data_IF_197552843141
#
_entry.id   IF_197552843141
#
_cell.length_a   1.000
_cell.length_b   1.000
_cell.length_c   1.000
_cell.angle_alpha   90.00
_cell.angle_beta   90.00
_cell.angle_gamma   90.00
#
_symmetry.space_group_name_H-M   'P 1'
#
loop_
_entity.id
_entity.type
_entity.pdbx_description
1 polymer ?
#
# COMPACT_ATOMS: atom_id res chain seq x y z
N UNK A 1 9.98 -18.53 -61.83
CA UNK A 1 10.63 -18.15 -61.64
C UNK A 1 11.50 -17.01 -62.10
N UNK A 2 11.76 -16.98 -63.65
CA UNK A 2 12.10 -15.88 -64.38
C UNK A 2 11.58 -14.45 -64.23
N UNK A 3 9.68 -14.67 -63.91
CA UNK A 3 9.23 -13.38 -64.16
C UNK A 3 9.10 -13.07 -62.52
N UNK A 4 9.61 -13.46 -61.70
CA UNK A 4 9.92 -13.02 -59.80
C UNK A 4 11.07 -11.94 -60.03
N UNK A 5 11.81 -12.45 -61.00
CA UNK A 5 12.87 -11.29 -60.74
C UNK A 5 13.33 -10.01 -61.32
N UNK A 6 12.31 -9.65 -62.40
CA UNK A 6 12.02 -8.07 -63.11
C UNK A 6 11.22 -7.41 -62.48
N UNK A 7 10.28 -7.70 -61.77
CA UNK A 7 9.40 -6.72 -60.62
C UNK A 7 10.13 -6.50 -59.41
N UNK A 8 11.01 -7.17 -59.09
CA UNK A 8 12.10 -6.65 -57.79
C UNK A 8 13.29 -5.37 -58.12
N UNK A 9 13.36 -5.82 -59.32
CA UNK A 9 14.54 -4.98 -60.32
C UNK A 9 13.48 -3.15 -60.35
N UNK A 10 12.60 -3.49 -60.78
CA UNK A 10 11.70 -2.02 -61.24
C UNK A 10 11.52 -1.63 -59.61
N UNK A 11 11.37 -2.13 -58.98
CA UNK A 11 10.89 -1.48 -57.24
C UNK A 11 12.41 -0.98 -56.29
N UNK A 12 13.17 -1.80 -56.75
CA UNK A 12 14.84 -0.95 -56.73
C UNK A 12 14.74 0.14 -57.28
N UNK A 13 14.55 0.71 -58.73
CA UNK A 13 14.73 1.72 -59.21
C UNK A 13 14.22 2.80 -59.12
N UNK A 14 12.46 2.67 -58.32
CA UNK A 14 11.86 3.66 -58.00
C UNK A 14 12.34 4.27 -56.75
N UNK A 15 12.55 3.38 -55.59
CA UNK A 15 13.05 4.01 -54.65
C UNK A 15 14.54 4.95 -54.79
N UNK A 16 15.28 4.60 -55.94
CA UNK A 16 16.47 5.68 -56.00
C UNK A 16 15.54 6.96 -56.72
N UNK A 17 14.58 7.25 -57.13
CA UNK A 17 14.37 8.42 -57.85
C UNK A 17 13.18 9.32 -57.10
N UNK A 18 12.99 8.71 -55.45
CA UNK A 18 12.57 9.93 -55.05
C UNK A 18 13.09 10.69 -53.83
N UNK A 19 14.76 10.32 -54.05
CA UNK A 19 15.39 11.20 -52.87
C UNK A 19 15.66 12.83 -54.47
N UNK A 20 14.75 13.41 -54.37
CA UNK A 20 15.57 14.70 -55.29
C UNK A 20 16.36 15.82 -53.63
N UNK A 21 17.95 15.94 -54.10
CA UNK A 21 18.36 16.91 -53.78
C UNK A 21 17.79 18.01 -53.52
N UNK A 22 17.21 18.22 -52.12
CA UNK A 22 16.78 19.59 -51.94
C UNK A 22 18.01 21.00 -52.84
N UNK A 23 18.02 22.16 -52.47
CA UNK A 23 18.96 22.92 -52.83
C UNK A 23 20.15 22.85 -51.82
N UNK A 24 21.03 22.74 -52.76
CA UNK A 24 22.21 22.67 -51.59
C UNK A 24 22.65 24.23 -51.48
N UNK A 25 21.93 24.82 -50.19
CA UNK A 25 22.40 26.17 -49.85
C UNK A 25 23.76 26.22 -49.97
N UNK A 26 24.38 27.40 -50.49
CA UNK A 26 25.62 27.94 -50.67
C UNK A 26 25.76 28.06 -49.26
N UNK A 27 26.48 27.12 -48.82
CA UNK A 27 27.38 27.23 -47.40
C UNK A 27 29.22 28.20 -47.88
N UNK A 28 28.71 29.55 -47.95
CA UNK A 28 29.56 30.39 -47.84
C UNK A 28 30.84 30.04 -47.09
N UNK A 29 31.80 29.57 -47.59
CA UNK A 29 33.05 29.63 -46.31
C UNK A 29 33.14 30.73 -45.64
N UNK A 30 32.86 31.02 -44.81
CA UNK A 30 33.31 32.22 -43.73
C UNK A 30 34.39 31.48 -43.16
N UNK A 31 35.46 32.13 -43.48
CA UNK A 31 36.59 31.26 -43.25
C UNK A 31 36.98 31.47 -41.71
N UNK A 32 36.18 30.48 -40.90
CA UNK A 32 36.49 30.53 -39.79
C UNK A 32 38.11 29.53 -39.75
N UNK A 33 39.31 30.67 -39.41
CA UNK A 33 40.00 30.75 -38.80
C UNK A 33 40.28 29.36 -37.70
N UNK A 34 40.55 28.34 -38.60
CA UNK A 34 40.62 26.89 -37.20
C UNK A 34 41.82 27.54 -36.77
N UNK A 35 42.18 28.59 -35.67
CA UNK A 35 42.88 28.31 -34.69
C UNK A 35 43.30 27.23 -34.74
N UNK A 36 44.39 26.39 -34.79
CA UNK A 36 44.64 24.69 -34.59
C UNK A 36 45.31 24.61 -33.11
N UNK A 37 43.86 24.32 -32.56
CA UNK A 37 43.66 24.31 -31.09
C UNK A 37 45.21 23.29 -30.85
N UNK A 38 46.34 23.82 -30.32
CA UNK A 38 47.36 23.30 -29.67
C UNK A 38 47.40 21.97 -29.29
N UNK A 39 47.80 21.19 -29.89
CA UNK A 39 47.35 19.18 -29.44
C UNK A 39 47.80 19.08 -28.25
N UNK A 40 47.69 18.26 -27.59
CA UNK A 40 47.83 18.89 -25.97
C UNK A 40 49.04 17.54 -26.30
N UNK A 41 50.19 18.11 -25.21
CA UNK A 41 51.03 16.98 -25.05
C UNK A 41 50.70 15.54 -24.56
N UNK A 42 52.11 14.65 -24.73
CA UNK A 42 51.22 13.27 -24.33
C UNK A 42 51.36 13.11 -23.03
N UNK A 43 51.94 14.08 -21.85
CA UNK A 43 51.56 13.99 -20.32
C UNK A 43 50.12 14.36 -20.34
N UNK A 44 49.52 15.76 -20.96
CA UNK A 44 48.36 16.36 -20.94
C UNK A 44 47.57 15.96 -21.19
N UNK A 45 47.73 14.67 -22.26
CA UNK A 45 46.19 13.62 -22.80
C UNK A 45 45.99 12.76 -21.74
N UNK A 46 47.17 12.29 -20.93
CA UNK A 46 47.16 11.78 -19.79
C UNK A 46 46.49 11.78 -18.50
N UNK A 47 46.94 13.63 -17.95
CA UNK A 47 46.29 14.23 -16.91
C UNK A 47 44.73 14.67 -17.44
N UNK A 48 44.51 14.63 -18.30
CA UNK A 48 43.00 14.63 -18.76
C UNK A 48 42.04 13.35 -19.18
N UNK A 49 42.92 12.48 -19.32
CA UNK A 49 42.12 11.44 -19.07
C UNK A 49 41.91 10.80 -17.96
N UNK A 50 42.98 11.25 -16.98
CA UNK A 50 43.26 11.00 -15.56
C UNK A 50 41.59 11.84 -14.33
N UNK A 51 41.56 13.23 -15.42
CA UNK A 51 40.73 13.78 -14.84
C UNK A 51 39.57 13.12 -15.11
N UNK A 52 39.11 13.13 -16.23
CA UNK A 52 37.92 12.91 -16.75
C UNK A 52 37.36 11.17 -15.81
N UNK A 53 38.68 10.42 -15.97
CA UNK A 53 38.12 9.11 -14.76
C UNK A 53 37.85 9.22 -13.52
N UNK A 54 39.16 10.05 -12.88
CA UNK A 54 38.41 10.82 -11.66
C UNK A 54 37.09 11.85 -11.70
N UNK A 55 36.65 12.59 -12.15
CA UNK A 55 34.97 12.69 -12.69
C UNK A 55 34.18 11.72 -12.55
N UNK A 56 34.52 10.81 -13.60
CA UNK A 56 33.34 9.60 -13.68
C UNK A 56 33.13 8.40 -12.52
N UNK A 57 34.74 8.65 -11.73
CA UNK A 57 34.27 7.80 -10.52
C UNK A 57 33.74 8.46 -9.33
N UNK A 58 33.81 9.79 -9.48
CA UNK A 58 33.12 10.86 -8.38
C UNK A 58 31.62 10.84 -8.18
N UNK A 59 31.37 10.80 -9.59
CA UNK A 59 30.02 11.19 -10.34
C UNK A 59 28.97 9.47 -9.93
N UNK A 60 30.05 8.23 -10.11
CA UNK A 60 29.79 6.82 -9.39
C UNK A 60 29.51 6.90 -8.27
N UNK A 61 30.64 7.05 -7.36
CA UNK A 61 30.21 7.10 -6.07
C UNK A 61 29.11 7.67 -5.25
N UNK A 62 28.96 9.16 -5.65
CA UNK A 62 27.84 10.36 -5.69
C UNK A 62 26.55 9.06 -5.63
N UNK A 63 26.74 8.20 -7.00
CA UNK A 63 25.32 7.73 -7.42
C UNK A 63 24.78 6.27 -6.13
N UNK A 64 26.22 5.58 -6.31
CA UNK A 64 26.24 4.31 -5.38
C UNK A 64 26.03 4.52 -3.71
N UNK A 65 26.59 5.99 -3.17
CA UNK A 65 26.37 6.45 -1.84
C UNK A 65 24.73 6.45 -1.78
N UNK A 66 23.71 6.83 -2.39
CA UNK A 66 22.85 7.50 -2.45
C UNK A 66 21.52 5.96 -2.42
N UNK A 67 21.35 6.09 -1.45
CA UNK A 67 20.71 4.77 -1.14
C UNK A 67 19.22 4.33 -2.36
N UNK A 68 18.59 5.71 -1.99
CA UNK A 68 17.03 6.12 -2.71
C UNK A 68 17.51 5.87 -4.21
N UNK A 69 18.59 6.53 -4.76
CA UNK A 69 18.77 6.35 -6.18
C UNK A 69 19.26 5.01 -6.07
N UNK A 70 19.38 4.13 -6.04
CA UNK A 70 20.00 2.54 -5.57
C UNK A 70 19.32 1.78 -5.70
N UNK A 71 18.26 2.03 -5.35
CA UNK A 71 16.71 1.14 -5.17
C UNK A 71 15.80 1.51 -6.40
N UNK A 72 15.02 3.00 -6.46
CA UNK A 72 14.31 3.96 -6.85
C UNK A 72 14.95 4.83 -8.24
N UNK A 73 16.49 4.30 -8.62
CA UNK A 73 16.80 5.72 -9.37
C UNK A 73 15.99 5.64 -11.22
N UNK A 74 15.01 6.83 -11.13
CA UNK A 74 14.32 6.74 -12.40
C UNK A 74 14.47 8.43 -12.47
N UNK A 75 14.90 8.13 -14.15
CA UNK A 75 15.41 9.70 -14.64
C UNK A 75 14.06 10.67 -15.57
N UNK A 76 13.35 11.44 -14.53
CA UNK A 76 12.43 11.74 -14.56
C UNK A 76 12.09 12.46 -15.88
N UNK A 77 12.97 12.77 -15.98
CA UNK A 77 12.98 14.44 -17.47
C UNK A 77 13.30 13.22 -19.01
N UNK A 78 14.33 12.50 -19.09
CA UNK A 78 14.42 11.85 -20.08
C UNK A 78 12.96 11.17 -20.31
N UNK A 79 12.09 10.29 -19.03
CA UNK A 79 10.96 9.27 -19.55
C UNK A 79 9.49 10.63 -19.98
N UNK A 80 9.67 11.93 -19.38
CA UNK A 80 8.75 13.00 -19.84
C UNK A 80 9.13 12.93 -21.37
N UNK A 81 10.64 13.78 -21.71
CA UNK A 81 11.15 13.67 -23.24
C UNK A 81 10.43 12.40 -24.61
N UNK A 82 10.81 10.98 -23.52
CA UNK A 82 10.26 10.17 -24.42
C UNK A 82 8.72 9.90 -24.46
N UNK A 83 7.78 10.19 -23.77
CA UNK A 83 6.71 10.38 -23.72
C UNK A 83 6.21 11.35 -24.58
N UNK A 84 6.68 12.58 -24.37
CA UNK A 84 6.30 13.88 -25.39
C UNK A 84 6.88 12.80 -26.95
N UNK A 85 7.76 12.97 -27.15
CA UNK A 85 8.49 12.34 -28.46
C UNK A 85 7.63 11.14 -28.85
N UNK A 86 6.61 10.39 -27.82
CA UNK A 86 5.83 9.28 -28.31
C UNK A 86 4.64 9.70 -28.97
N UNK A 87 4.23 10.70 -28.30
CA UNK A 87 2.30 11.81 -28.71
C UNK A 87 3.25 12.39 -29.90
N UNK A 88 3.70 13.03 -30.07
CA UNK A 88 4.40 13.46 -31.43
C UNK A 88 4.53 12.93 -32.45
N UNK A 89 4.71 11.61 -32.51
CA UNK A 89 4.86 10.97 -33.42
C UNK A 89 3.44 10.17 -33.76
N UNK A 90 2.90 10.17 -32.74
CA UNK A 90 1.13 9.70 -32.75
C UNK A 90 0.62 10.64 -33.52
N UNK A 91 0.42 11.79 -32.99
CA UNK A 91 -0.13 13.05 -33.66
C UNK A 91 0.36 13.55 -35.41
N UNK A 92 1.67 13.15 -35.44
CA UNK A 92 1.85 13.11 -36.91
C UNK A 92 1.61 11.77 -38.06
N UNK A 93 1.60 10.51 -37.27
CA UNK A 93 0.99 9.78 -38.29
C UNK A 93 -0.63 9.43 -38.09
N UNK A 94 -1.60 10.31 -36.99
CA UNK A 94 -2.80 10.40 -37.43
C UNK A 94 -2.97 11.48 -38.37
N UNK A 95 -2.15 12.72 -38.39
CA UNK A 95 -2.13 13.34 -39.41
C UNK A 95 -1.11 12.81 -40.89
N UNK A 96 -1.01 12.45 -40.70
CA UNK A 96 -0.56 11.24 -42.22
C UNK A 96 -1.85 10.86 -42.47
N UNK A 97 -2.64 9.62 -41.82
CA UNK A 97 -3.29 8.98 -42.24
C UNK A 97 -4.82 9.74 -42.85
N UNK A 98 -4.82 11.20 -41.89
CA UNK A 98 -5.84 12.15 -42.04
C UNK A 98 -5.57 12.72 -43.72
N UNK A 99 -4.63 12.81 -44.23
CA UNK A 99 -4.22 13.52 -45.35
C UNK A 99 -4.37 12.40 -46.27
N UNK A 100 -4.55 11.16 -46.05
CA UNK A 100 -4.16 9.97 -47.07
C UNK A 100 -5.54 9.55 -47.05
N UNK A 101 -6.49 9.51 -46.04
CA UNK A 101 -7.78 9.60 -46.58
C UNK A 101 -8.51 10.71 -47.41
N UNK A 102 -8.60 12.05 -47.34
CA UNK A 102 -8.43 12.85 -48.02
C UNK A 102 -8.17 12.59 -49.11
N UNK A 103 -6.85 12.38 -49.57
CA UNK A 103 -6.42 11.94 -51.06
C UNK A 103 -7.49 11.10 -51.69
N UNK A 104 -7.42 9.44 -50.57
CA UNK A 104 -8.72 8.80 -51.24
C UNK A 104 -9.73 8.96 -51.42
N UNK A 105 -10.82 9.95 -50.54
CA UNK A 105 -11.82 10.92 -51.05
C UNK A 105 -11.99 11.58 -52.39
N UNK A 106 -10.56 12.18 -52.82
CA UNK A 106 -10.63 13.14 -53.83
C UNK A 106 -10.45 12.40 -55.18
N UNK A 107 -9.73 11.60 -55.06
CA UNK A 107 -9.37 10.16 -56.30
C UNK A 107 -11.03 9.40 -56.46
N UNK A 108 -11.64 9.36 -55.58
CA UNK A 108 -13.40 8.61 -55.35
C UNK A 108 -13.96 9.57 -56.34
N UNK A 109 -13.98 11.30 -56.03
CA UNK A 109 -14.85 11.96 -56.56
C UNK A 109 -14.27 12.20 -58.47
N UNK A 110 -13.13 11.78 -58.55
CA UNK A 110 -12.62 12.35 -59.77
C UNK A 110 -12.69 10.93 -60.40
N UNK A 111 -13.28 10.05 -59.77
CA UNK A 111 -13.45 8.55 -60.95
C UNK A 111 -14.87 8.39 -60.96
N UNK A 112 -15.61 8.86 -60.29
CA UNK A 112 -16.61 9.24 -59.98
C UNK A 112 -17.25 10.57 -61.19
N UNK A 113 -16.65 11.63 -61.31
CA UNK A 113 -16.78 12.45 -62.17
C UNK A 113 -16.31 11.83 -63.57
N UNK A 114 -15.47 11.23 -63.80
CA UNK A 114 -14.84 10.39 -65.30
C UNK A 114 -15.78 9.54 -65.77
N UNK A 115 -16.54 8.53 -64.91
CA UNK A 115 -17.48 7.76 -64.90
C UNK A 115 -18.37 8.17 -65.41
N UNK A 116 -19.21 9.78 -65.13
CA UNK A 116 -20.15 10.21 -65.88
C UNK A 116 -20.38 10.97 -66.73
N UNK A 117 -18.88 11.38 -67.27
CA UNK A 117 -18.30 11.90 -68.35
C UNK A 117 -18.42 10.99 -69.28
N UNK A 118 -18.19 9.62 -69.02
CA UNK A 118 -17.86 8.70 -69.90
C UNK A 118 -19.51 8.42 -70.46
N UNK A 119 -20.56 7.88 -69.26
CA UNK A 119 -21.27 7.72 -69.41
C UNK A 119 -22.24 8.73 -70.26
N UNK A 120 -22.27 9.98 -70.23
CA UNK A 120 -22.40 10.99 -71.14
C UNK A 120 -22.25 10.85 -72.86
N UNK A 121 -20.84 10.58 -72.81
CA UNK A 121 -20.38 9.95 -73.92
C UNK A 121 -20.67 8.96 -74.90
N UNK A 122 -20.54 7.93 -74.34
CA UNK A 122 -21.57 6.56 -74.73
C UNK A 122 -22.84 6.56 -75.54
N UNK A 123 -23.88 7.96 -74.08
CA UNK A 123 -25.14 8.65 -74.35
C UNK A 123 -24.96 9.17 -76.16
N UNK A 124 -24.02 9.72 -76.16
CA UNK A 124 -24.07 10.85 -77.29
C UNK A 124 -23.53 10.08 -78.39
N UNK A 125 -22.59 8.89 -78.11
CA UNK A 125 -22.82 7.92 -79.47
C UNK A 125 -23.69 7.50 -80.02
N UNK A 126 -24.24 6.35 -78.92
CA UNK A 126 -25.57 5.41 -79.14
C UNK A 126 -26.48 6.67 -79.73
N UNK A 127 -26.85 7.88 -79.23
CA UNK A 127 -27.63 8.73 -80.38
C UNK A 127 -27.24 8.84 -81.59
N UNK A 128 -25.85 9.28 -81.93
CA UNK A 128 -25.26 10.11 -83.24
C UNK A 128 -25.35 8.30 -84.28
N UNK A 129 -25.08 7.19 -84.03
CA UNK A 129 -25.43 6.13 -83.72
C UNK A 129 -26.49 5.76 -84.35
N UNK A 130 -27.31 5.94 -83.87
CA UNK A 130 -28.76 5.62 -84.32
C UNK A 130 -29.52 7.05 -85.26
N UNK A 131 -28.96 7.87 -85.45
CA UNK A 131 -29.45 9.44 -86.44
C UNK A 131 -28.84 8.44 -87.72
N UNK A 132 -27.30 8.28 -87.51
CA UNK A 132 -26.60 7.82 -88.77
C UNK A 132 -27.37 5.96 -89.37
N UNK A 133 -27.73 5.55 -88.55
CA UNK A 133 -28.39 4.40 -88.71
C UNK A 133 -29.77 4.76 -89.57
N UNK A 134 -30.34 5.93 -89.30
CA UNK A 134 -31.84 5.86 -89.23
C UNK A 134 -31.67 6.67 -90.88
N UNK A 135 -30.72 7.31 -91.00
CA UNK A 135 -30.59 8.16 -92.44
C UNK A 135 -29.82 7.30 -93.47
N UNK A 136 -29.31 5.94 -93.45
CA UNK A 136 -28.69 5.34 -94.14
C UNK A 136 -29.66 4.34 -94.42
N UNK A 137 -30.77 3.87 -93.38
CA UNK A 137 -31.44 2.94 -93.68
C UNK A 137 -32.85 3.97 -94.88
N UNK A 138 -33.14 4.99 -94.64
CA UNK A 138 -34.07 6.06 -95.63
C UNK A 138 -33.07 6.11 -96.98
N UNK A 139 -32.13 6.33 -96.95
CA UNK A 139 -31.09 6.38 -98.28
C UNK A 139 -31.45 4.98 -99.17
N UNK A 140 -31.01 4.09 -98.32
CA UNK A 140 -31.13 2.47 -98.91
C UNK A 140 -32.87 2.27 -99.37
N UNK A 141 -33.75 2.62 -98.64
CA UNK A 141 -35.04 2.36 -99.10
C UNK A 141 -35.24 3.12 -100.17
N UNK A 142 -34.77 4.67 -100.33
CA UNK A 142 -34.95 5.51 -101.46
C UNK A 142 -34.35 4.36 -103.01
N UNK A 143 -33.59 4.34 -102.69
CA UNK A 143 -32.78 3.12 -103.55
C UNK A 143 -33.08 1.87 -104.40
N UNK A 144 -33.95 1.10 -103.20
CA UNK A 144 -34.67 -0.16 -103.36
C UNK A 144 -36.24 0.53 -103.95
N UNK A 145 -36.49 1.37 -103.71
CA UNK A 145 -37.81 1.91 -104.64
C UNK A 145 -37.83 2.64 -106.08
N UNK A 146 -36.37 3.35 -106.21
CA UNK A 146 -35.74 3.90 -107.48
C UNK A 146 -35.71 3.11 -108.38
N UNK A 147 -34.93 1.38 -107.71
CA UNK A 147 -34.90 0.39 -108.64
C UNK A 147 -35.58 -0.98 -108.68
N UNK A 148 -36.66 -0.49 -108.04
CA UNK A 148 -38.24 -1.19 -108.33
C UNK A 148 -38.67 -0.69 -109.43
N UNK A 149 -38.69 0.68 -109.49
CA UNK A 149 -39.58 1.16 -110.36
C UNK A 149 -38.46 1.23 -111.73
N UNK A 150 -37.69 1.04 -111.88
CA UNK A 150 -36.69 0.74 -112.87
C UNK A 150 -36.94 -1.29 -113.84
N UNK A 151 -37.20 -1.71 -112.89
CA UNK A 151 -37.16 -3.28 -113.14
C UNK A 151 -38.76 -3.72 -113.70
N UNK A 152 -39.82 -2.76 -113.57
CA UNK A 152 -40.97 -2.20 -114.05
C UNK A 152 -41.46 -2.14 -115.97
N UNK A 153 -39.94 -2.00 -116.11
CA UNK A 153 -40.09 -1.28 -117.61
C UNK A 153 -39.16 -2.31 -118.80
N UNK A 154 -38.63 -3.50 -118.55
CA UNK A 154 -38.29 -4.58 -119.27
C UNK A 154 -39.24 -5.86 -119.24
N UNK A 155 -40.03 -5.41 -119.93
CA UNK A 155 -40.83 -6.79 -120.44
C UNK A 155 -40.36 -6.94 -122.02
N UNK A 156 -39.53 -7.41 -122.51
CA UNK A 156 -38.82 -7.89 -123.95
C UNK A 156 -38.89 -9.14 -124.10
N UNK A 157 -39.29 -10.35 -124.40
CA UNK A 157 -39.05 -11.08 -125.13
C UNK A 157 -37.98 -11.00 -126.58
N UNK A 158 -37.11 -11.84 -126.18
CA UNK A 158 -35.67 -12.07 -126.64
C UNK A 158 -35.81 -13.44 -127.62
N UNK A 159 -35.92 -13.31 -129.55
CA UNK A 159 -35.92 -14.40 -130.20
C UNK A 159 -34.45 -15.13 -129.50
N UNK A 160 -34.45 -16.66 -129.93
CA UNK A 160 -33.39 -17.57 -129.54
C UNK A 160 -32.32 -17.79 -130.36
N UNK A 161 -32.26 -16.61 -131.80
CA UNK A 161 -30.69 -17.73 -132.08
C UNK A 161 -29.87 -16.11 -133.17
N UNK A 162 -28.96 -15.70 -132.02
CA UNK A 162 -27.59 -15.19 -132.17
C UNK A 162 -26.70 -15.47 -131.97
N UNK A 163 -25.27 -15.16 -132.92
CA UNK A 163 -24.12 -15.59 -132.71
C UNK A 163 -23.43 -15.27 -131.42
N UNK A 164 -23.64 -14.07 -130.48
CA UNK A 164 -23.23 -13.36 -129.50
C UNK A 164 -23.86 -13.66 -128.18
N UNK A 165 -24.68 -14.87 -128.15
CA UNK A 165 -25.40 -15.03 -127.12
C UNK A 165 -25.61 -16.30 -125.74
N UNK A 166 -24.45 -17.02 -126.47
CA UNK A 166 -23.98 -17.89 -125.50
C UNK A 166 -22.37 -17.31 -124.41
N UNK A 167 -22.26 -16.41 -123.84
CA UNK A 167 -21.28 -16.46 -122.91
C UNK A 167 -21.06 -17.68 -121.49
N UNK A 168 -19.95 -18.16 -121.73
CA UNK A 168 -19.42 -19.53 -120.54
C UNK A 168 -19.69 -18.32 -119.02
N UNK A 169 -19.45 -17.52 -119.08
CA UNK A 169 -19.49 -17.25 -117.83
C UNK A 169 -21.17 -16.44 -117.49
N UNK A 170 -22.15 -16.85 -118.69
CA UNK A 170 -23.57 -16.32 -118.21
C UNK A 170 -24.25 -17.37 -117.31
N UNK A 171 -23.90 -18.91 -117.14
CA UNK A 171 -24.07 -19.64 -115.92
C UNK A 171 -25.06 -19.87 -115.79
N UNK A 172 -26.14 -20.46 -116.96
CA UNK A 172 -27.54 -21.03 -116.79
C UNK A 172 -28.02 -21.65 -115.73
N UNK A 173 -27.17 -22.67 -114.98
CA UNK A 173 -27.39 -23.29 -113.50
C UNK A 173 -27.34 -21.73 -112.11
N UNK A 174 -27.36 -20.85 -112.36
CA UNK A 174 -27.37 -19.54 -111.13
C UNK A 174 -28.31 -19.79 -110.19
N UNK A 175 -29.44 -19.92 -110.24
CA UNK A 175 -30.45 -20.50 -109.79
C UNK A 175 -30.22 -21.91 -109.31
N UNK A 176 -29.61 -23.09 -109.44
CA UNK A 176 -29.22 -24.18 -108.53
C UNK A 176 -28.04 -24.13 -107.83
N UNK A 177 -27.09 -23.13 -108.39
CA UNK A 177 -26.43 -22.93 -107.44
C UNK A 177 -26.46 -22.53 -106.41
N UNK A 178 -27.20 -21.02 -105.97
CA UNK A 178 -27.82 -20.42 -105.33
C UNK A 178 -29.02 -21.64 -104.46
N UNK A 179 -29.33 -22.32 -104.92
CA UNK A 179 -29.88 -22.89 -103.97
C UNK A 179 -28.98 -24.35 -103.54
N UNK A 180 -28.45 -24.83 -103.93
CA UNK A 180 -27.07 -25.52 -103.10
C UNK A 180 -26.16 -24.43 -102.20
N UNK A 181 -25.91 -22.67 -102.56
CA UNK A 181 -25.54 -22.35 -101.33
C UNK A 181 -26.17 -21.91 -100.10
N UNK A 182 -27.47 -21.86 -100.48
CA UNK A 182 -29.15 -21.45 -99.62
C UNK A 182 -29.11 -22.63 -98.55
N UNK A 183 -29.35 -23.97 -98.67
CA UNK A 183 -28.75 -24.72 -98.38
C UNK A 183 -27.82 -25.07 -97.66
N UNK A 184 -26.28 -25.35 -97.98
CA UNK A 184 -25.14 -25.58 -96.98
C UNK A 184 -25.42 -24.28 -96.25
N UNK A 185 -25.80 -22.58 -96.47
CA UNK A 185 -25.24 -21.80 -95.20
C UNK A 185 -26.55 -22.01 -94.50
N UNK A 186 -27.92 -22.95 -94.99
CA UNK A 186 -28.64 -23.19 -93.28
C UNK A 186 -28.18 -24.06 -93.18
N UNK A 187 -27.51 -25.04 -93.51
CA UNK A 187 -26.78 -26.60 -92.56
C UNK A 187 -25.69 -25.68 -91.89
N UNK A 188 -25.20 -24.86 -92.27
CA UNK A 188 -23.91 -24.47 -91.27
C UNK A 188 -24.52 -23.92 -90.26
N UNK A 189 -25.25 -22.78 -90.50
CA UNK A 189 -26.49 -21.73 -89.50
C UNK A 189 -26.99 -22.83 -88.19
N UNK A 190 -27.48 -24.37 -88.95
CA UNK A 190 -28.07 -25.07 -87.93
C UNK A 190 -27.13 -25.70 -87.04
N UNK A 191 -25.81 -25.84 -87.61
CA UNK A 191 -24.83 -26.64 -87.01
C UNK A 191 -24.27 -25.67 -86.37
N UNK A 192 -24.14 -24.54 -86.15
CA UNK A 192 -23.52 -23.70 -85.68
C UNK A 192 -24.43 -23.00 -83.95
N UNK A 193 -25.61 -23.28 -84.82
CA UNK A 193 -27.07 -23.09 -83.74
C UNK A 193 -26.88 -23.74 -82.17
N UNK A 194 -27.09 -25.19 -82.64
CA UNK A 194 -26.98 -26.15 -82.42
C UNK A 194 -25.66 -26.37 -81.37
N UNK A 195 -24.53 -26.49 -82.18
CA UNK A 195 -22.78 -26.18 -81.15
C UNK A 195 -22.94 -25.18 -79.92
N UNK A 196 -23.88 -24.20 -80.24
CA UNK A 196 -23.74 -22.63 -79.34
C UNK A 196 -24.78 -23.05 -78.53
N UNK A 197 -26.06 -24.18 -78.66
CA UNK A 197 -26.92 -24.24 -77.77
C UNK A 197 -26.36 -25.26 -76.69
N UNK A 198 -25.50 -26.33 -77.17
CA UNK A 198 -24.97 -27.18 -76.36
C UNK A 198 -23.75 -26.49 -75.40
N UNK A 199 -23.10 -25.77 -75.70
CA UNK A 199 -21.95 -24.93 -75.41
C UNK A 199 -22.64 -24.01 -73.92
N UNK A 200 -23.75 -23.39 -74.25
CA UNK A 200 -25.01 -22.79 -73.59
C UNK A 200 -25.04 -23.87 -72.41
N UNK A 201 -25.39 -24.90 -72.61
CA UNK A 201 -25.93 -26.14 -71.80
C UNK A 201 -25.01 -26.81 -71.15
N UNK A 202 -23.68 -26.91 -71.65
CA UNK A 202 -22.77 -27.28 -70.87
C UNK A 202 -22.10 -26.29 -69.37
N UNK A 203 -21.93 -25.05 -70.16
CA UNK A 203 -21.71 -23.91 -68.91
C UNK A 203 -22.84 -24.06 -68.02
N UNK A 204 -23.99 -23.53 -68.35
CA UNK A 204 -25.11 -23.69 -67.19
C UNK A 204 -25.23 -25.13 -66.10
N UNK A 205 -24.56 -26.04 -66.81
CA UNK A 205 -24.42 -27.31 -65.55
C UNK A 205 -23.59 -27.09 -65.17
N UNK A 206 -22.41 -26.65 -65.84
CA UNK A 206 -20.88 -26.05 -64.86
C UNK A 206 -21.35 -25.29 -63.78
N UNK A 207 -22.08 -24.02 -64.02
CA UNK A 207 -22.20 -23.15 -63.14
C UNK A 207 -23.44 -23.66 -62.32
N UNK A 208 -24.26 -24.49 -62.28
CA UNK A 208 -25.13 -24.93 -61.57
C UNK A 208 -24.64 -25.81 -60.69
N UNK A 209 -23.44 -26.61 -60.45
CA UNK A 209 -21.91 -27.63 -60.09
C UNK A 209 -21.60 -26.76 -59.22
N UNK A 210 -20.94 -25.35 -59.57
CA UNK A 210 -20.51 -24.72 -58.97
C UNK A 210 -21.18 -24.14 -57.85
N UNK A 211 -22.60 -23.72 -57.99
CA UNK A 211 -23.16 -23.11 -57.00
C UNK A 211 -23.51 -23.89 -55.96
N UNK A 212 -23.85 -25.45 -56.35
CA UNK A 212 -24.17 -26.26 -55.55
C UNK A 212 -22.97 -26.19 -54.48
N UNK A 213 -21.77 -26.50 -54.89
CA UNK A 213 -20.62 -26.71 -54.48
C UNK A 213 -20.09 -25.39 -53.27
N UNK A 214 -20.45 -24.30 -53.93
CA UNK A 214 -19.96 -23.17 -53.19
C UNK A 214 -21.60 -23.03 -51.90
N UNK A 215 -22.38 -23.55 -52.07
CA UNK A 215 -23.77 -23.78 -50.80
C UNK A 215 -23.21 -24.66 -49.88
N UNK A 216 -22.88 -25.83 -50.49
CA UNK A 216 -22.19 -27.07 -49.30
C UNK A 216 -20.82 -26.28 -48.85
N UNK A 217 -20.06 -25.68 -49.21
CA UNK A 217 -18.98 -24.99 -48.49
C UNK A 217 -19.90 -23.66 -48.03
N UNK A 218 -20.30 -22.83 -47.78
CA UNK A 218 -20.85 -22.14 -47.33
C UNK A 218 -21.68 -22.92 -45.96
N UNK A 219 -22.50 -24.00 -46.34
CA UNK A 219 -23.10 -24.62 -44.94
C UNK A 219 -22.24 -25.41 -43.93
N UNK A 220 -20.88 -25.74 -44.72
CA UNK A 220 -19.90 -26.23 -44.08
C UNK A 220 -18.90 -25.19 -43.03
N UNK A 221 -19.38 -24.28 -43.53
CA UNK A 221 -18.75 -22.92 -42.69
C UNK A 221 -19.30 -21.97 -41.51
N UNK A 222 -20.69 -22.49 -42.03
CA UNK A 222 -21.36 -21.91 -40.98
C UNK A 222 -21.95 -23.13 -39.97
N UNK A 223 -21.81 -24.28 -39.70
CA UNK A 223 -21.63 -25.16 -38.82
C UNK A 223 -20.51 -25.21 -38.14
N UNK A 224 -19.35 -24.56 -38.90
CA UNK A 224 -18.15 -24.43 -37.81
C UNK A 224 -18.22 -24.03 -37.48
N UNK A 225 -18.59 -22.35 -37.41
CA UNK A 225 -19.01 -21.25 -37.14
C UNK A 225 -19.71 -21.29 -35.31
N UNK A 226 -20.90 -21.65 -36.14
CA UNK A 226 -21.64 -22.33 -34.69
C UNK A 226 -21.35 -23.39 -33.93
N UNK A 227 -20.21 -24.17 -34.14
CA UNK A 227 -19.87 -25.31 -33.05
C UNK A 227 -18.32 -24.86 -32.52
N UNK A 228 -17.83 -23.30 -33.16
CA UNK A 228 -16.81 -22.67 -32.33
C UNK A 228 -17.58 -21.92 -31.63
N UNK A 229 -18.84 -21.38 -31.80
CA UNK A 229 -19.29 -20.27 -30.38
C UNK A 229 -20.01 -21.26 -29.33
N UNK A 230 -21.04 -22.06 -29.17
CA UNK A 230 -21.06 -23.46 -28.34
C UNK A 230 -19.77 -23.78 -28.06
N UNK A 231 -18.62 -23.84 -27.98
CA UNK A 231 -17.48 -24.26 -27.84
C UNK A 231 -17.13 -23.15 -26.59
N UNK A 232 -17.02 -21.88 -27.37
CA UNK A 232 -16.67 -20.24 -26.32
C UNK A 232 -17.43 -20.46 -25.39
N UNK A 233 -18.71 -20.79 -25.56
CA UNK A 233 -19.58 -20.89 -24.41
C UNK A 233 -19.84 -21.89 -23.48
N UNK A 234 -19.34 -23.07 -23.34
CA UNK A 234 -19.02 -24.06 -22.69
C UNK A 234 -17.90 -23.59 -21.72
N UNK A 235 -16.38 -23.29 -22.45
CA UNK A 235 -15.32 -22.83 -22.01
C UNK A 235 -15.71 -21.70 -20.78
N UNK A 236 -17.01 -20.87 -21.46
CA UNK A 236 -16.84 -19.47 -20.40
C UNK A 236 -17.93 -19.84 -18.99
N UNK A 237 -18.75 -20.86 -19.51
CA UNK A 237 -19.16 -21.43 -18.19
C UNK A 237 -18.07 -22.21 -17.58
N UNK A 238 -17.58 -23.16 -17.76
CA UNK A 238 -16.44 -23.60 -17.02
C UNK A 238 -15.83 -22.78 -16.16
N UNK A 239 -15.50 -21.81 -17.07
CA UNK A 239 -14.64 -20.65 -16.45
C UNK A 239 -15.15 -20.02 -15.37
N UNK A 240 -16.25 -19.58 -15.74
CA UNK A 240 -17.27 -19.38 -14.17
C UNK A 240 -17.52 -19.86 -13.69
N UNK A 241 -17.84 -21.15 -13.78
CA UNK A 241 -18.05 -22.12 -12.25
C UNK A 241 -16.72 -22.37 -11.58
N UNK A 242 -15.52 -21.99 -12.07
CA UNK A 242 -14.01 -22.68 -11.90
C UNK A 242 -14.17 -21.42 -11.00
N UNK A 243 -14.70 -20.13 -11.31
CA UNK A 243 -14.18 -18.81 -11.00
C UNK A 243 -15.27 -19.11 -9.52
N UNK A 244 -16.44 -19.58 -9.89
CA UNK A 244 -17.09 -18.91 -8.16
C UNK A 244 -16.47 -20.26 -7.21
N UNK A 245 -16.30 -21.54 -7.20
CA UNK A 245 -15.55 -22.21 -6.60
C UNK A 245 -14.21 -21.56 -6.14
N UNK A 246 -13.53 -21.45 -6.79
CA UNK A 246 -12.42 -20.10 -6.10
C UNK A 246 -12.73 -19.33 -5.11
N UNK A 247 -13.83 -18.41 -5.42
CA UNK A 247 -14.23 -17.60 -4.55
C UNK A 247 -14.67 -17.81 -3.19
N UNK A 248 -15.63 -19.47 -3.21
CA UNK A 248 -16.30 -19.60 -2.10
C UNK A 248 -14.60 -20.64 -1.24
N UNK A 249 -13.85 -21.07 -2.33
CA UNK A 249 -12.90 -21.97 -1.16
C UNK A 249 -11.87 -21.10 -0.79
N UNK A 250 -11.85 -19.56 -1.12
CA UNK A 250 -11.11 -18.13 -0.55
C UNK A 250 -11.69 -17.55 0.91
N UNK A 251 -13.32 -17.59 0.70
CA UNK A 251 -13.84 -17.13 1.45
C UNK A 251 -13.91 -17.99 2.68
N UNK A 252 -14.18 -19.36 2.58
CA UNK A 252 -13.96 -20.64 3.80
C UNK A 252 -12.08 -20.38 4.52
N UNK A 253 -11.16 -20.09 3.57
CA UNK A 253 -9.91 -20.18 4.09
C UNK A 253 -10.01 -19.00 4.50
N UNK A 254 -10.83 -17.86 4.40
CA UNK A 254 -10.40 -16.44 5.39
C UNK A 254 -11.34 -16.80 6.36
N UNK A 255 -12.27 -17.61 6.09
CA UNK A 255 -13.10 -17.24 7.49
C UNK A 255 -12.78 -18.51 8.69
N UNK A 256 -11.72 -19.40 8.03
CA UNK A 256 -11.01 -20.39 8.86
C UNK A 256 -9.90 -19.99 9.47
N UNK A 257 -9.62 -19.02 9.00
CA UNK A 257 -8.03 -17.84 9.29
C UNK A 257 -8.81 -17.32 10.49
N UNK A 258 -9.63 -16.74 10.02
CA UNK A 258 -10.27 -15.38 11.30
C UNK A 258 -10.52 -16.04 12.65
N UNK A 259 -11.41 -17.62 12.79
CA UNK A 259 -11.50 -18.46 13.33
C UNK A 259 -10.56 -18.65 14.93
N UNK A 260 -9.19 -18.87 13.65
CA UNK A 260 -8.29 -19.40 14.02
C UNK A 260 -7.73 -18.43 15.02
N UNK A 261 -7.41 -17.03 14.47
CA UNK A 261 -7.03 -15.68 14.65
C UNK A 261 -7.50 -15.04 15.90
N UNK A 262 -8.52 -15.93 15.82
CA UNK A 262 -9.99 -15.27 16.90
C UNK A 262 -9.71 -16.49 18.65
N UNK A 263 -9.51 -17.12 18.11
CA UNK A 263 -9.17 -18.20 19.15
C UNK A 263 -7.75 -18.06 20.20
N UNK A 264 -7.11 -18.02 18.86
CA UNK A 264 -5.44 -17.40 19.67
C UNK A 264 -5.46 -16.38 20.12
N UNK A 265 -6.44 -14.96 19.82
CA UNK A 265 -6.01 -14.06 20.45
C UNK A 265 -7.04 -14.54 22.16
N UNK A 266 -8.32 -15.29 21.65
CA UNK A 266 -8.63 -15.24 23.19
C UNK A 266 -7.97 -16.35 23.87
N UNK A 267 -7.06 -17.54 23.78
CA UNK A 267 -6.00 -18.14 24.52
C UNK A 267 -5.28 -17.17 24.72
N UNK A 268 -4.78 -15.65 24.16
CA UNK A 268 -3.64 -14.94 24.81
C UNK A 268 -3.86 -13.77 25.67
N UNK A 269 -5.12 -13.93 25.41
CA UNK A 269 -6.30 -12.80 27.03
C UNK A 269 -5.95 -14.16 28.14
N UNK A 270 -6.28 -15.32 27.96
CA UNK A 270 -6.51 -16.06 29.21
C UNK A 270 -5.23 -16.36 29.94
N UNK A 271 -4.09 -16.60 28.65
CA UNK A 271 -2.42 -16.92 29.23
C UNK A 271 -2.29 -15.51 30.13
N UNK A 272 -2.33 -14.24 29.00
CA UNK A 272 -2.39 -13.26 30.00
C UNK A 272 -3.30 -12.52 31.16
N UNK A 273 -3.61 -12.71 31.13
CA UNK A 273 -4.98 -12.71 32.73
C UNK A 273 -4.48 -13.54 33.58
N UNK A 274 -4.30 -14.74 33.57
CA UNK A 274 -3.58 -15.86 34.01
C UNK A 274 -2.12 -15.80 34.61
N UNK A 275 -1.28 -14.69 33.54
CA UNK A 275 -0.17 -14.38 34.14
C UNK A 275 0.41 -14.27 35.57
N UNK A 276 0.95 -14.21 36.24
CA UNK A 276 1.77 -14.06 37.57
C UNK A 276 2.41 -12.54 37.37
N UNK A 277 2.06 -11.82 36.41
CA UNK A 277 2.78 -10.53 36.46
C UNK A 277 0.82 -9.85 36.59
N UNK A 278 -0.07 -10.19 35.98
CA UNK A 278 -1.15 -9.61 36.34
C UNK A 278 -2.41 -9.71 37.30
N UNK A 279 -1.74 -11.15 37.93
CA UNK A 279 -2.42 -11.95 38.68
C UNK A 279 -1.76 -11.76 40.11
N UNK A 280 -0.69 -10.82 40.18
CA UNK A 280 0.41 -10.19 41.14
C UNK A 280 0.45 -10.96 42.27
N UNK A 281 0.50 -12.43 41.87
CA UNK A 281 0.25 -13.87 43.08
C UNK A 281 1.49 -13.71 43.95
N UNK A 282 0.99 -13.57 45.30
CA UNK A 282 1.90 -13.58 46.07
C UNK A 282 3.32 -14.60 46.97
N UNK A 283 2.42 -15.94 45.95
CA UNK A 283 3.41 -17.08 46.07
C UNK A 283 4.66 -16.93 45.47
N UNK A 284 4.91 -15.73 44.53
CA UNK A 284 6.12 -15.24 44.06
C UNK A 284 6.94 -14.95 44.37
N UNK A 285 6.36 -14.31 46.09
CA UNK A 285 7.54 -13.40 46.70
C UNK A 285 8.68 -14.15 47.27
N UNK A 286 8.09 -15.87 47.45
CA UNK A 286 8.55 -17.12 48.29
C UNK A 286 10.19 -17.58 47.29
N UNK A 287 11.11 -17.90 47.92
CA UNK A 287 12.05 -18.69 47.11
C UNK A 287 11.87 -19.88 46.84
N UNK A 288 12.01 -20.88 45.53
CA UNK A 288 11.82 -22.14 45.33
C UNK A 288 12.61 -22.79 46.24
N UNK A 289 12.11 -23.43 47.32
CA UNK A 289 12.76 -24.41 47.99
C UNK A 289 13.27 -23.75 49.28
N UNK A 290 12.70 -22.54 49.62
CA UNK A 290 13.02 -22.05 50.95
C UNK A 290 11.81 -21.42 51.34
N UNK A 291 10.70 -21.96 52.45
CA UNK A 291 9.51 -20.76 52.74
C UNK A 291 9.82 -19.51 53.15
N UNK A 292 10.62 -19.63 53.74
CA UNK A 292 11.22 -18.51 54.84
C UNK A 292 12.04 -17.54 54.13
N UNK A 293 12.81 -17.68 52.87
CA UNK A 293 13.72 -16.99 52.19
C UNK A 293 12.53 -16.14 51.06
N UNK A 294 12.24 -14.27 51.25
CA UNK A 294 11.98 -14.05 50.02
C UNK A 294 12.70 -13.60 49.00
N UNK A 295 12.00 -13.63 47.61
CA UNK A 295 13.15 -13.01 46.50
C UNK A 295 12.89 -11.55 46.86
N UNK A 296 14.18 -10.64 46.84
CA UNK A 296 14.32 -9.01 46.65
C UNK A 296 13.10 -8.51 45.93
N UNK A 297 13.43 -8.68 44.60
CA UNK A 297 13.26 -8.23 43.79
C UNK A 297 11.56 -8.61 43.14
N UNK A 298 11.08 -9.80 43.81
CA UNK A 298 9.40 -10.21 43.94
C UNK A 298 9.03 -9.96 45.15
N UNK A 299 9.29 -8.91 46.23
CA UNK A 299 8.81 -8.92 47.32
C UNK A 299 7.49 -7.66 46.82
N UNK A 300 6.41 -8.04 47.50
CA UNK A 300 5.13 -7.13 47.52
C UNK A 300 4.63 -6.96 48.53
N UNK A 301 4.75 -7.00 49.71
CA UNK A 301 4.48 -6.98 50.98
C UNK A 301 4.14 -8.76 51.86
N UNK A 302 3.42 -8.01 53.20
CA UNK A 302 3.00 -9.18 53.88
C UNK A 302 2.19 -9.59 53.40
N UNK A 303 1.58 -11.10 53.52
CA UNK A 303 0.13 -12.11 53.64
C UNK A 303 -0.53 -11.33 54.45
N UNK A 304 -1.73 -10.64 54.40
CA UNK A 304 -3.02 -11.23 55.51
C UNK A 304 -2.86 -11.27 57.13
N UNK A 305 -3.00 -13.34 56.59
CA UNK A 305 -2.66 -13.36 58.03
C UNK A 305 -0.86 -13.16 58.84
N UNK A 306 -0.08 -12.67 58.55
CA UNK A 306 1.67 -12.05 58.94
C UNK A 306 1.08 -10.65 59.13
N UNK A 307 0.61 -10.23 58.22
CA UNK A 307 -0.41 -8.36 58.93
C UNK A 307 -1.05 -8.76 60.25
N UNK A 308 -2.05 -9.57 60.39
CA UNK A 308 -3.06 -10.06 61.34
C UNK A 308 -2.09 -10.64 62.64
N UNK A 309 -1.05 -11.48 61.95
CA UNK A 309 0.41 -11.77 63.36
C UNK A 309 0.87 -10.31 64.03
N UNK A 310 1.05 -9.36 63.23
CA UNK A 310 1.39 -8.23 63.65
C UNK A 310 0.79 -7.96 64.80
N UNK A 311 -0.50 -7.62 64.09
CA UNK A 311 -1.64 -6.65 65.14
C UNK A 311 -1.92 -7.71 66.21
N UNK A 312 -2.25 -8.95 66.43
CA UNK A 312 -2.63 -9.23 67.58
C UNK A 312 -0.95 -9.21 68.49
N UNK A 313 0.47 -9.41 67.98
CA UNK A 313 1.15 -9.20 68.50
C UNK A 313 1.61 -7.72 69.28
N UNK A 314 0.90 -6.87 68.86
CA UNK A 314 0.95 -5.29 69.16
C UNK A 314 -0.23 -5.14 70.76
N UNK A 315 -1.30 -5.87 69.71
CA UNK A 315 -2.21 -6.04 70.77
C UNK A 315 -1.77 -6.07 72.17
N UNK A 316 -0.98 -7.66 72.17
CA UNK A 316 -0.37 -8.80 73.09
C UNK A 316 0.51 -7.39 74.14
N UNK A 317 1.74 -6.37 73.22
CA UNK A 317 2.46 -5.48 73.88
C UNK A 317 1.77 -4.23 74.23
N UNK A 318 0.48 -3.80 74.26
CA UNK A 318 -0.13 -2.81 74.88
C UNK A 318 -0.77 -3.68 76.25
N UNK A 319 -0.85 -4.69 76.31
CA UNK A 319 -1.77 -5.30 77.73
C UNK A 319 -0.73 -5.74 78.35
N UNK A 320 0.37 -6.06 78.31
CA UNK A 320 1.62 -6.07 79.03
C UNK A 320 2.15 -4.97 79.51
N UNK A 321 2.48 -3.56 78.46
CA UNK A 321 2.70 -2.89 79.14
C UNK A 321 1.60 -2.42 80.17
N UNK A 322 0.12 -1.91 79.61
CA UNK A 322 -0.75 -1.75 80.69
C UNK A 322 -0.72 -2.44 82.22
N UNK A 323 -0.30 -4.00 82.30
CA UNK A 323 0.03 -4.92 83.44
C UNK A 323 1.15 -3.87 83.69
N UNK A 324 2.16 -3.85 83.24
CA UNK A 324 3.32 -3.67 83.88
C UNK A 324 3.13 -2.33 84.63
N UNK A 325 2.34 -1.38 83.86
CA UNK A 325 2.15 0.27 84.60
C UNK A 325 1.37 -0.32 85.53
N UNK A 326 0.10 -0.97 85.61
CA UNK A 326 -1.11 -1.14 86.75
C UNK A 326 0.06 -1.78 87.99
N UNK A 327 1.07 -2.92 87.95
CA UNK A 327 2.39 -3.57 88.98
C UNK A 327 2.64 -2.16 89.85
N UNK A 328 3.44 -1.40 88.55
CA UNK A 328 4.35 -0.24 88.96
C UNK A 328 3.79 0.62 90.29
N UNK A 329 2.28 0.93 89.40
CA UNK A 329 1.35 1.69 90.38
C UNK A 329 1.09 0.78 91.70
N UNK A 330 1.06 -0.30 91.85
CA UNK A 330 0.81 -1.27 93.33
C UNK A 330 2.28 -0.98 94.13
N UNK A 331 3.39 -1.19 93.50
CA UNK A 331 4.56 -1.21 94.15
C UNK A 331 4.79 0.04 94.67
N UNK A 332 4.40 1.52 93.91
CA UNK A 332 4.65 2.37 94.32
C UNK A 332 3.47 3.28 95.37
N UNK A 333 1.94 2.42 95.38
CA UNK A 333 1.23 2.84 96.55
C UNK A 333 1.81 1.87 97.68
N UNK A 334 2.15 0.37 97.66
CA UNK A 334 2.70 0.04 98.79
C UNK A 334 4.05 0.89 99.40
N UNK A 335 5.18 1.33 98.47
CA UNK A 335 6.35 1.85 98.88
C UNK A 335 5.94 3.44 99.77
N UNK A 336 4.86 4.06 99.28
CA UNK A 336 4.21 5.14 99.69
C UNK A 336 3.59 4.57 101.52
N UNK A 337 2.59 3.90 100.90
CA UNK A 337 2.52 3.06 102.77
C UNK A 337 3.65 2.79 103.53
N UNK A 338 4.65 2.25 103.30
CA UNK A 338 5.55 1.89 103.89
C UNK A 338 6.44 3.54 104.13
N UNK A 339 6.58 4.31 103.58
CA UNK A 339 6.99 5.56 103.69
C UNK A 339 6.32 6.59 104.60
N UNK A 340 4.78 6.03 104.56
CA UNK A 340 4.13 7.03 105.76
C UNK A 340 4.25 6.09 107.06
N UNK A 341 4.13 4.62 106.93
CA UNK A 341 4.27 3.88 108.34
C UNK A 341 5.43 4.42 109.11
N UNK A 342 6.50 4.59 108.20
CA UNK A 342 8.46 5.03 108.94
C UNK A 342 8.32 6.17 109.60
N UNK A 343 7.15 6.91 108.67
CA UNK A 343 7.34 8.37 109.47
C UNK A 343 6.09 8.51 110.59
N UNK A 344 5.54 7.66 110.41
CA UNK A 344 4.63 7.85 111.79
C UNK A 344 5.35 7.05 113.03
N UNK A 345 6.62 6.48 112.72
CA UNK A 345 7.07 5.30 113.99
C UNK A 345 7.88 6.65 114.37
N UNK A 346 9.30 7.46 113.23
CA UNK A 346 9.95 8.59 113.58
C UNK A 346 8.72 9.60 114.36
N UNK A 347 7.81 9.99 114.36
CA UNK A 347 6.79 11.14 114.49
C UNK A 347 6.93 10.25 116.20
N UNK A 348 6.04 9.11 116.67
CA UNK A 348 6.27 8.44 117.60
C UNK A 348 7.31 8.32 118.66
N UNK A 349 8.25 8.16 118.02
CA UNK A 349 9.90 7.70 118.58
C UNK A 349 10.65 9.52 119.19
N UNK A 350 10.43 10.12 118.50
CA UNK A 350 10.41 11.62 118.57
C UNK A 350 9.84 12.32 119.95
N UNK A 351 8.30 12.35 119.86
CA UNK A 351 7.47 12.12 121.26
C UNK A 351 8.26 11.42 122.20
N UNK A 352 8.18 10.66 122.02
CA UNK A 352 9.04 9.59 123.30
C UNK A 352 9.99 10.26 123.72
N UNK A 353 11.12 10.27 122.75
CA UNK A 353 12.56 10.91 123.26
C UNK A 353 12.35 12.37 124.03
N UNK A 354 11.39 13.15 123.30
CA UNK A 354 10.82 14.74 124.07
C UNK A 354 10.29 14.13 125.34
N UNK A 355 9.26 13.26 125.54
CA UNK A 355 8.68 13.15 126.81
C UNK A 355 9.73 12.55 127.94
N UNK A 356 10.67 11.59 127.93
CA UNK A 356 11.83 11.36 128.49
C UNK A 356 12.82 12.85 128.60
N UNK A 357 13.08 13.38 128.09
CA UNK A 357 13.87 14.80 128.11
C UNK A 357 13.09 15.13 128.95
N UNK A 358 11.89 15.66 128.77
CA UNK A 358 10.76 16.81 129.96
C UNK A 358 10.73 15.88 131.44
N UNK A 359 10.84 14.35 131.16
CA UNK A 359 10.63 13.44 132.46
C UNK A 359 12.05 13.66 133.33
N UNK A 360 13.36 13.63 132.41
CA UNK A 360 14.77 14.19 132.92
C UNK A 360 14.81 15.40 133.71
N UNK A 361 14.38 16.28 132.77
CA UNK A 361 14.46 17.99 133.04
C UNK A 361 13.60 18.09 134.37
N UNK A 362 12.74 17.44 134.88
CA UNK A 362 11.37 17.33 135.55
C UNK A 362 12.38 16.77 136.98
N UNK A 363 13.19 15.99 136.69
CA UNK A 363 13.62 15.06 137.79
C UNK A 363 15.14 15.95 138.17
N UNK A 364 15.51 16.74 137.33
CA UNK A 364 16.87 17.32 137.92
C UNK A 364 16.52 18.45 138.22
N UNK A 365 15.43 19.33 137.90
CA UNK A 365 14.92 20.04 138.73
C UNK A 365 14.25 19.96 139.88
N UNK A 366 13.38 19.25 140.12
CA UNK A 366 13.62 18.76 141.85
C UNK A 366 14.83 18.09 142.47
N UNK A 367 15.82 17.48 141.76
CA UNK A 367 17.24 17.18 142.27
C UNK A 367 17.60 18.78 143.09
N UNK A 368 17.38 19.70 141.89
CA UNK A 368 18.12 21.45 142.15
C UNK A 368 17.34 21.91 142.96
N UNK A 369 16.13 21.52 143.48
CA UNK A 369 15.23 22.17 144.33
C UNK A 369 15.45 21.52 145.79
N UNK A 370 15.90 20.32 145.64
CA UNK A 370 16.69 19.60 147.24
C UNK A 370 17.50 20.48 147.25
N UNK A 371 18.40 20.36 146.47
CA UNK A 371 20.00 21.47 146.37
C UNK A 371 19.92 22.19 147.39
N UNK A 372 19.22 23.54 146.65
CA UNK A 372 18.86 24.84 146.47
C UNK A 372 18.23 24.95 148.61
N UNK A 373 17.52 24.17 149.05
CA UNK A 373 17.04 24.05 150.26
C UNK A 373 17.74 23.95 151.17
N UNK A 374 18.81 22.48 150.80
CA UNK A 374 19.97 22.07 152.09
C UNK A 374 20.99 23.37 151.88
N UNK A 375 21.23 23.91 150.65
CA UNK A 375 22.38 25.26 150.67
C UNK A 375 21.90 25.99 151.52
N UNK A 376 20.32 26.68 151.63
CA UNK A 376 19.63 27.70 152.26
C UNK A 376 19.78 27.15 153.75
N UNK A 377 19.32 25.63 154.49
CA UNK A 377 19.15 25.33 155.59
C UNK A 377 21.02 25.62 155.95
N UNK A 378 22.00 25.45 155.40
CA UNK A 378 23.46 25.06 155.49
C UNK A 378 23.87 26.64 155.97
N UNK A 379 23.30 27.26 154.81
CA UNK A 379 23.52 28.94 155.18
C UNK A 379 23.24 29.42 156.43
N UNK A 380 21.72 29.41 156.70
CA UNK A 380 21.02 29.91 157.99
C UNK A 380 21.76 29.07 159.05
N UNK A 381 22.12 28.18 158.64
CA UNK A 381 22.94 27.08 160.58
C UNK A 381 24.40 28.18 160.34
N UNK A 382 25.31 28.15 159.10
CA UNK A 382 26.40 29.05 159.03
C UNK A 382 26.52 30.34 159.71
N UNK A 383 25.16 31.11 159.51
CA UNK A 383 25.10 32.72 159.70
C UNK A 383 24.45 32.82 161.23
N UNK A 384 23.65 32.18 161.89
CA UNK A 384 23.28 32.12 163.47
C UNK A 384 23.99 31.45 164.19
N UNK A 385 24.73 30.17 163.93
CA UNK A 385 25.29 29.43 165.12
C UNK A 385 26.98 29.40 165.34
N UNK A 386 27.64 29.68 163.91
CA UNK A 386 29.16 29.88 163.45
C UNK A 386 29.71 31.30 163.71
N UNK A 387 29.21 32.31 162.90
CA UNK A 387 29.26 33.91 162.82
C UNK A 387 28.95 34.77 163.88
N UNK A 388 28.14 34.40 165.20
CA UNK A 388 27.94 34.99 165.63
C UNK A 388 29.21 34.41 167.10
N UNK A 389 29.67 35.58 166.87
CA UNK A 389 31.06 36.05 168.23
C UNK A 389 30.34 36.62 169.62
N UNK A 390 29.87 36.33 170.14
CA UNK A 390 29.44 36.53 171.35
C UNK A 390 30.84 37.03 172.15
N UNK A 391 30.61 37.90 172.75
CA UNK A 391 32.21 38.48 173.87
C UNK A 391 31.83 37.45 175.13
N UNK A 392 33.00 36.68 175.33
CA UNK A 392 32.94 36.02 176.82
C UNK A 392 33.21 37.15 177.81
N UNK A 393 32.26 36.24 179.05
CA UNK A 393 32.34 37.11 180.16
C UNK A 393 33.75 37.72 181.08
N UNK A 394 35.19 36.45 180.59
CA UNK A 394 36.05 36.93 180.54
C UNK A 394 36.79 37.82 180.22
N UNK A 395 36.73 38.24 178.68
CA UNK A 395 36.96 39.75 178.45
C UNK A 395 36.51 40.79 178.98
N UNK A 396 35.38 40.94 179.95
CA UNK A 396 35.12 42.31 180.38
C UNK A 396 35.88 41.76 182.30
N UNK A 397 36.68 40.60 182.55
CA UNK A 397 37.21 40.61 184.10
C UNK A 397 38.17 40.98 183.57
N UNK A 398 38.96 41.27 182.81
CA UNK A 398 40.09 41.87 182.20
C UNK A 398 40.51 43.60 182.41
N UNK A 399 39.12 44.78 183.22
CA UNK A 399 39.18 45.32 182.88
C UNK A 399 39.13 46.00 184.40
N UNK A 400 40.35 47.06 185.05
CA UNK A 400 39.93 47.36 186.63
C UNK A 400 40.28 46.53 187.57
N UNK A 401 41.76 45.77 187.15
CA UNK A 401 42.21 44.99 188.54
C UNK A 401 43.49 45.57 188.54
N UNK A 402 43.97 46.95 188.61
CA UNK A 402 44.99 47.40 188.78
C UNK A 402 44.68 48.93 189.35
N UNK A 403 44.93 49.18 190.97
CA UNK A 403 45.18 50.19 191.13
C UNK A 403 45.99 51.39 190.98
N UNK A 404 45.30 52.34 189.93
CA UNK A 404 45.95 53.63 189.28
C UNK A 404 44.67 54.56 189.39
#
# INVERSE_FOLDING_TARGET
DKKLKSGLRQRQLERASLASPGPRESFSTRNLMYQARPQPNAQERERLRVERLKARNEDRVKRLLNAKLRIYGRDTEALEEQSKMKQERLIAEKERELALDKKRVDEANKLVLLHKEQEKQRKLDACQLAAYHKEQQQAKAKRDAEQAAFRRQDGRDRNPNSLFLNFHGEDLGVKERRKMQQQQQQEWIVQQMREKEEARKAEAEMNKRYENYSGAIGGVCEEAEKQKEMDKLRRNMEIQEYNRQLVVAKKMKRNSRKAEEEKQALEEQQITASSKLLTENLNDTYMTGNPNRRIPYHFKGFNSEEQQRILDEQRRQIMEKQDMLAREKEENERYQEQQEMYRRQLVLLEREKMNEQHREARALAHFHQGQKLEKTVQKKHLEKAVYQNPVSPEYFEQFGKSCR
#
